data_IF_324489841211
#
_entry.id   IF_324489841211
#
_cell.length_a   1.000
_cell.length_b   1.000
_cell.length_c   1.000
_cell.angle_alpha   90.00
_cell.angle_beta   90.00
_cell.angle_gamma   90.00
#
_symmetry.space_group_name_H-M   'P 1'
#
loop_
_entity.id
_entity.type
_entity.pdbx_description
1 polymer ?
#
# COMPACT_ATOMS: atom_id res chain seq x y z
N UNK A 1 -9.44 -11.80 -7.26
CA UNK A 1 -10.57 -11.03 -6.31
C UNK A 1 -12.02 -11.73 -5.93
N UNK A 2 -12.85 -12.36 -6.63
CA UNK A 2 -13.54 -13.46 -6.04
C UNK A 2 -12.98 -14.53 -4.97
N UNK A 3 -12.00 -15.05 -5.31
CA UNK A 3 -11.17 -16.05 -4.10
C UNK A 3 -10.63 -15.54 -2.76
N UNK A 4 -10.29 -14.18 -2.98
CA UNK A 4 -9.57 -13.24 -2.30
C UNK A 4 -11.13 -13.06 -1.12
N UNK A 5 -12.20 -13.12 -1.41
CA UNK A 5 -13.24 -12.54 -0.81
C UNK A 5 -13.47 -13.05 0.81
N UNK A 6 -13.28 -14.32 0.75
CA UNK A 6 -13.18 -15.39 1.79
C UNK A 6 -11.84 -15.04 2.62
N UNK A 7 -10.75 -14.97 2.49
CA UNK A 7 -9.65 -14.46 3.13
C UNK A 7 -9.69 -13.09 4.03
N UNK A 8 -10.20 -12.82 3.44
CA UNK A 8 -10.61 -10.87 3.48
C UNK A 8 -11.61 -11.12 5.05
N UNK A 9 -12.40 -11.93 4.72
CA UNK A 9 -13.46 -11.79 5.36
C UNK A 9 -13.60 -12.60 7.32
N UNK A 10 -12.27 -13.44 7.13
CA UNK A 10 -11.61 -14.07 8.38
C UNK A 10 -11.26 -12.97 9.14
N UNK A 11 -10.20 -12.15 8.52
CA UNK A 11 -9.47 -11.59 8.84
C UNK A 11 -10.05 -10.10 9.73
N UNK A 12 -11.11 -9.84 8.61
CA UNK A 12 -12.46 -8.79 9.35
C UNK A 12 -12.54 -8.94 10.44
N UNK A 13 -13.31 -10.24 10.43
CA UNK A 13 -14.10 -10.48 11.59
C UNK A 13 -13.45 -10.62 12.82
N UNK A 14 -11.81 -11.54 12.72
CA UNK A 14 -11.00 -11.47 14.11
C UNK A 14 -10.93 -10.25 14.28
N UNK A 15 -10.77 -8.94 13.51
CA UNK A 15 -10.57 -7.75 13.93
C UNK A 15 -11.86 -7.42 14.95
N UNK A 16 -12.78 -7.67 14.22
CA UNK A 16 -14.24 -7.08 14.78
C UNK A 16 -14.33 -8.06 16.38
N UNK A 17 -13.92 -9.25 16.08
CA UNK A 17 -14.57 -9.68 17.90
C UNK A 17 -13.17 -8.59 18.98
N UNK A 18 -11.99 -8.55 18.39
CA UNK A 18 -11.16 -8.01 19.31
C UNK A 18 -11.48 -6.85 19.84
N UNK A 19 -11.99 -6.43 18.91
CA UNK A 19 -12.70 -4.28 18.77
C UNK A 19 -14.09 -4.68 19.89
N UNK A 20 -14.89 -5.49 19.55
CA UNK A 20 -15.81 -5.62 20.77
C UNK A 20 -15.47 -6.01 21.66
N UNK A 21 -14.46 -6.68 22.01
CA UNK A 21 -13.91 -7.29 23.20
C UNK A 21 -13.46 -6.33 23.99
N UNK A 22 -12.51 -4.91 23.26
CA UNK A 22 -12.23 -3.91 23.94
C UNK A 22 -13.25 -3.41 24.38
N UNK A 23 -14.09 -2.66 23.70
CA UNK A 23 -15.30 -2.10 23.89
C UNK A 23 -15.71 -2.62 25.25
N UNK A 24 -16.23 -4.07 25.46
CA UNK A 24 -16.53 -5.08 26.69
C UNK A 24 -16.35 -4.30 27.83
N UNK A 25 -14.85 -4.00 27.56
CA UNK A 25 -13.82 -4.17 28.95
C UNK A 25 -13.93 -2.82 29.01
N UNK A 26 -14.57 -1.60 28.72
CA UNK A 26 -14.46 -0.45 28.79
C UNK A 26 -13.85 0.42 28.03
N UNK A 27 -12.84 0.28 27.27
CA UNK A 27 -11.94 0.77 26.62
C UNK A 27 -12.63 1.92 25.35
N UNK A 28 -12.53 2.87 25.38
CA UNK A 28 -12.48 3.70 24.36
C UNK A 28 -11.82 3.28 23.30
N UNK A 29 -11.87 2.92 21.84
CA UNK A 29 -11.73 2.60 20.72
C UNK A 29 -11.35 3.68 19.33
N UNK A 30 -10.29 3.88 18.78
CA UNK A 30 -10.05 4.42 17.85
C UNK A 30 -9.80 3.20 16.51
N UNK A 31 -11.14 2.88 15.80
CA UNK A 31 -10.10 1.69 15.10
C UNK A 31 -10.10 1.98 13.39
N UNK A 32 -8.82 2.07 13.14
CA UNK A 32 -8.39 2.73 11.79
C UNK A 32 -8.26 1.49 11.05
N UNK A 33 -8.82 1.27 9.55
CA UNK A 33 -9.01 0.20 8.66
C UNK A 33 -8.16 1.07 7.18
N UNK A 34 -7.40 1.31 6.80
CA UNK A 34 -7.31 1.92 5.13
C UNK A 34 -7.57 0.55 4.12
N UNK A 35 -8.31 1.47 3.05
CA UNK A 35 -8.36 1.20 1.77
C UNK A 35 -7.06 1.55 0.53
N UNK A 36 -6.54 0.01 0.36
CA UNK A 36 -5.18 0.45 -1.03
C UNK A 36 -5.74 0.51 -2.31
N UNK A 37 -6.23 1.62 -2.89
CA UNK A 37 -7.21 2.27 -3.87
C UNK A 37 -5.90 2.48 -5.26
N UNK A 38 -4.84 2.04 -4.76
CA UNK A 38 -4.07 3.14 -5.84
C UNK A 38 -2.66 1.75 -5.22
N UNK A 39 -3.10 0.68 -6.48
CA UNK A 39 -1.97 -0.59 -6.80
C UNK A 39 -1.39 -0.78 -8.39
N UNK A 40 -0.26 -1.90 -8.60
CA UNK A 40 0.04 -1.96 -9.60
C UNK A 40 -1.15 -3.10 -10.25
N UNK A 41 -1.72 -4.14 -9.53
CA UNK A 41 -2.97 -4.80 -9.87
C UNK A 41 -3.90 -4.24 -9.98
N UNK A 42 -4.38 -3.65 -9.40
CA UNK A 42 -5.51 -2.33 -10.18
C UNK A 42 -5.27 -1.72 -11.43
N UNK A 43 -4.16 -0.77 -11.57
CA UNK A 43 -4.14 -0.11 -12.68
C UNK A 43 -3.81 -1.28 -14.45
N UNK A 44 -3.19 -2.42 -13.91
CA UNK A 44 -3.33 -3.40 -14.48
C UNK A 44 -4.57 -4.38 -15.23
N UNK A 45 -5.66 -4.44 -14.15
CA UNK A 45 -6.94 -4.72 -14.88
C UNK A 45 -7.65 -3.46 -15.09
N UNK A 46 -7.40 -2.67 -14.84
CA UNK A 46 -8.15 -1.03 -15.31
C UNK A 46 -8.09 -1.08 -16.50
N UNK A 47 -6.56 -1.33 -17.26
CA UNK A 47 -6.12 -1.35 -18.41
C UNK A 47 -6.79 -2.43 -19.38
N UNK A 48 -6.64 -3.50 -18.57
CA UNK A 48 -7.28 -4.72 -19.00
C UNK A 48 -9.04 -4.59 -19.53
N UNK A 49 -9.53 -3.68 -18.90
CA UNK A 49 -11.24 -3.72 -19.00
C UNK A 49 -11.07 -2.47 -19.28
N UNK A 50 -10.19 -1.37 -19.73
CA UNK A 50 -10.68 0.10 -20.51
C UNK A 50 -11.41 0.85 -19.34
N UNK A 51 -11.32 0.58 -18.08
CA UNK A 51 -12.28 1.21 -17.08
C UNK A 51 -11.06 2.47 -15.89
N UNK A 52 -11.43 3.50 -15.93
CA UNK A 52 -10.65 4.13 -14.61
C UNK A 52 -10.04 3.65 -13.56
N UNK A 53 -9.55 3.27 -13.31
CA UNK A 53 -8.77 2.75 -12.12
C UNK A 53 -9.18 3.06 -10.81
N UNK A 54 -9.30 4.18 -10.23
CA UNK A 54 -10.12 4.92 -9.08
C UNK A 54 -11.12 4.45 -8.81
N UNK A 55 -12.05 4.42 -10.33
CA UNK A 55 -13.51 4.12 -10.53
C UNK A 55 -13.52 2.23 -9.74
N UNK A 56 -12.44 1.58 -10.38
CA UNK A 56 -12.52 0.25 -10.44
C UNK A 56 -12.42 -0.10 -8.90
N UNK A 57 -11.26 0.87 -8.45
CA UNK A 57 -11.03 0.57 -6.82
C UNK A 57 -12.20 1.07 -5.79
N UNK A 58 -12.97 2.09 -6.30
CA UNK A 58 -13.81 2.44 -5.12
C UNK A 58 -15.05 1.51 -5.69
N UNK A 59 -15.62 1.19 -6.68
CA UNK A 59 -16.47 0.21 -6.31
C UNK A 59 -16.19 -0.97 -5.93
N UNK A 60 -15.03 -1.91 -5.78
CA UNK A 60 -14.64 -2.57 -4.69
C UNK A 60 -14.53 -2.50 -3.62
N UNK A 61 -14.50 -0.91 -2.89
CA UNK A 61 -14.43 -0.36 -1.90
C UNK A 61 -15.94 -0.49 -1.35
N UNK A 62 -16.47 -0.28 -2.23
CA UNK A 62 -18.23 0.00 -1.40
C UNK A 62 -18.78 -1.80 -1.36
N UNK A 63 -18.11 -2.73 -2.35
CA UNK A 63 -18.78 -4.05 -1.84
C UNK A 63 -18.17 -4.65 -1.27
N UNK A 64 -16.52 -3.85 -0.56
CA UNK A 64 -16.02 -4.70 0.48
C UNK A 64 -16.90 -4.48 1.33
N UNK A 65 -17.55 -3.25 1.13
CA UNK A 65 -18.15 -2.25 2.80
C UNK A 65 -19.72 -3.24 2.70
N UNK A 66 -20.26 -3.18 1.78
CA UNK A 66 -21.55 -4.00 1.98
C UNK A 66 -21.13 -5.48 2.54
N UNK A 67 -20.21 -6.23 2.32
CA UNK A 67 -19.76 -7.36 2.79
C UNK A 67 -19.42 -7.58 4.15
N UNK A 68 -19.09 -6.38 4.42
CA UNK A 68 -18.85 -6.26 6.35
C UNK A 68 -20.00 -5.69 7.21
N UNK A 69 -21.01 -5.15 6.63
CA UNK A 69 -21.97 -5.19 6.78
C UNK A 69 -22.96 -6.24 6.89
N UNK A 70 -22.64 -7.12 6.05
CA UNK A 70 -23.47 -8.27 6.05
C UNK A 70 -22.85 -9.28 6.99
N UNK A 71 -21.85 -9.15 7.37
CA UNK A 71 -21.50 -9.77 8.37
C UNK A 71 -21.18 -9.46 9.46
N UNK A 72 -21.94 -8.87 9.56
CA UNK A 72 -21.91 -7.61 11.09
C UNK A 72 -20.63 -6.45 11.43
N UNK A 73 -19.76 -6.73 10.72
CA UNK A 73 -18.46 -6.42 11.62
C UNK A 73 -18.89 -4.56 11.53
N UNK A 74 -18.07 -4.28 12.82
CA UNK A 74 -18.50 -3.01 12.68
C UNK A 74 -17.41 -1.98 11.93
N UNK A 75 -18.35 -0.84 11.95
CA UNK A 75 -17.77 0.40 11.08
C UNK A 75 -16.48 0.62 11.40
N UNK A 76 -15.31 0.78 10.92
CA UNK A 76 -14.30 1.76 11.63
C UNK A 76 -14.47 3.21 11.65
N UNK A 77 -13.57 3.26 12.86
CA UNK A 77 -13.92 5.22 13.50
C UNK A 77 -13.04 6.06 12.01
N UNK A 78 -11.84 5.64 11.12
CA UNK A 78 -11.67 6.09 10.33
C UNK A 78 -11.13 5.15 8.86
N UNK A 79 -11.19 5.72 7.61
CA UNK A 79 -11.24 4.46 6.78
C UNK A 79 -10.64 5.16 5.56
N UNK A 80 -9.20 5.84 5.76
CA UNK A 80 -8.22 6.29 5.07
C UNK A 80 -8.04 5.66 3.55
N UNK A 81 -8.56 6.67 2.43
CA UNK A 81 -8.04 5.87 0.87
C UNK A 81 -6.61 6.38 0.93
N UNK A 82 -5.80 5.28 0.25
CA UNK A 82 -4.37 6.06 0.09
C UNK A 82 -4.39 6.88 -1.21
N UNK A 83 -5.25 7.45 -1.85
CA UNK A 83 -5.06 8.05 -3.17
C UNK A 83 -5.18 9.60 -2.63
N UNK A 84 -6.10 9.48 -1.77
CA UNK A 84 -5.95 10.81 -0.48
C UNK A 84 -4.92 11.02 -0.16
N UNK A 85 -4.45 10.67 0.32
CA UNK A 85 -3.08 10.91 1.25
C UNK A 85 -1.58 10.83 0.84
N UNK A 86 -1.87 11.18 -0.43
CA UNK A 86 -0.25 11.20 -1.97
C UNK A 86 1.02 11.89 -1.08
N UNK A 87 0.23 13.13 -0.66
CA UNK A 87 1.16 14.45 0.32
C UNK A 87 1.57 13.94 1.44
N UNK A 88 0.96 13.72 2.27
CA UNK A 88 1.50 12.88 3.52
C UNK A 88 2.50 11.70 3.40
N UNK A 89 2.40 10.78 2.46
CA UNK A 89 3.02 9.77 1.72
C UNK A 89 4.36 10.55 1.02
N UNK A 90 4.62 11.07 0.67
CA UNK A 90 5.26 11.91 -0.13
C UNK A 90 6.03 12.54 0.86
N UNK A 91 5.61 13.64 2.02
CA UNK A 91 6.37 14.02 3.13
C UNK A 91 7.08 13.16 3.67
N UNK A 92 6.52 11.94 4.05
CA UNK A 92 7.19 10.73 4.84
C UNK A 92 8.46 10.36 3.99
N UNK A 93 8.01 10.26 2.97
CA UNK A 93 9.49 9.83 2.11
C UNK A 93 10.58 10.19 2.00
N UNK A 94 10.09 11.88 1.99
CA UNK A 94 11.49 12.98 1.82
C UNK A 94 12.20 12.93 3.18
N UNK A 95 11.36 12.66 4.18
CA UNK A 95 12.17 12.92 5.88
C UNK A 95 12.94 11.64 5.75
N UNK A 96 12.56 10.65 5.08
CA UNK A 96 12.95 9.12 5.07
C UNK A 96 14.26 9.20 3.89
N UNK A 97 14.73 10.08 2.76
CA UNK A 97 15.31 10.24 2.38
C UNK A 97 16.66 11.12 3.00
N UNK A 98 15.93 12.58 3.71
CA UNK A 98 16.91 13.21 4.24
C UNK A 98 17.70 12.96 5.54
N UNK A 99 16.34 11.57 6.04
CA UNK A 99 17.74 10.96 7.37
C UNK A 99 18.59 9.97 7.03
N UNK A 100 18.70 9.83 5.36
CA UNK A 100 19.61 9.06 5.01
C UNK A 100 19.07 7.33 4.73
N UNK A 101 18.13 6.88 4.79
CA UNK A 101 18.04 5.61 4.99
C UNK A 101 17.10 5.27 3.91
N UNK A 102 16.80 6.30 2.26
CA UNK A 102 16.58 5.75 1.15
C UNK A 102 17.41 6.53 -0.22
N UNK A 103 17.25 6.49 -1.19
CA UNK A 103 18.20 6.71 -2.30
C UNK A 103 16.88 6.45 -3.46
N UNK A 104 17.33 8.05 -4.31
CA UNK A 104 16.74 7.48 -5.70
C UNK A 104 17.43 7.13 -6.86
N UNK A 105 16.96 6.55 -7.56
CA UNK A 105 17.36 5.74 -9.12
C UNK A 105 16.09 6.06 -10.15
N UNK A 106 16.19 7.06 -11.20
CA UNK A 106 15.63 7.11 -12.14
C UNK A 106 13.86 7.76 -11.92
N UNK A 107 13.93 8.29 -11.12
CA UNK A 107 12.65 8.81 -10.42
C UNK A 107 12.17 8.06 -9.66
N UNK A 108 12.31 6.55 -9.47
CA UNK A 108 12.25 5.57 -8.15
C UNK A 108 13.04 5.85 -7.10
N UNK A 109 12.11 5.71 -5.65
CA UNK A 109 12.65 5.65 -4.38
C UNK A 109 12.63 4.79 -3.36
N UNK A 110 13.74 4.07 -2.92
CA UNK A 110 13.83 3.11 -2.55
C UNK A 110 14.65 2.82 -1.25
N UNK A 111 14.10 2.11 -0.05
CA UNK A 111 14.77 2.27 0.90
C UNK A 111 15.64 1.26 1.47
N UNK A 112 16.92 1.68 2.06
CA UNK A 112 17.82 1.14 2.40
C UNK A 112 17.72 0.02 3.94
N UNK A 113 17.78 -1.43 3.37
CA UNK A 113 17.01 -2.26 4.67
C UNK A 113 18.45 -2.09 5.67
N UNK A 114 19.66 -2.43 4.81
CA UNK A 114 20.40 -2.29 6.06
C UNK A 114 21.26 -0.88 7.04
N UNK A 115 20.66 0.12 6.82
CA UNK A 115 20.47 1.33 7.75
C UNK A 115 19.36 1.03 8.68
N UNK A 116 17.97 0.13 8.48
CA UNK A 116 17.20 -0.13 9.44
C UNK A 116 17.83 -0.89 10.57
N UNK A 117 18.17 -0.28 12.04
CA UNK A 117 18.98 -1.10 12.94
C UNK A 117 18.51 -1.96 13.96
N UNK A 118 16.77 -1.91 13.60
CA UNK A 118 15.70 -3.07 14.13
C UNK A 118 15.09 -4.00 12.69
N UNK A 119 15.46 -3.99 11.50
CA UNK A 119 14.52 -4.37 10.65
C UNK A 119 14.80 -6.28 10.52
N UNK A 120 13.88 -6.49 10.46
CA UNK A 120 13.22 -7.91 10.63
C UNK A 120 13.10 -8.49 12.12
N UNK A 121 13.06 -7.15 12.79
CA UNK A 121 12.61 -7.59 14.49
C UNK A 121 11.01 -8.34 14.34
N UNK A 122 10.19 -8.14 13.86
CA UNK A 122 9.15 -8.46 13.81
C UNK A 122 8.74 -9.50 13.52
N UNK A 123 9.42 -10.21 12.24
CA UNK A 123 8.95 -11.25 11.40
C UNK A 123 10.41 -12.19 12.53
N UNK A 124 11.09 -12.15 12.86
CA UNK A 124 12.11 -12.39 14.07
C UNK A 124 13.24 -13.38 12.89
N UNK A 125 13.19 -12.62 11.82
CA UNK A 125 13.91 -13.11 9.88
C UNK A 125 15.17 -12.29 10.35
N UNK A 126 16.30 -13.11 10.42
CA UNK A 126 17.97 -12.06 10.54
C UNK A 126 18.06 -11.57 8.41
N UNK A 127 18.47 -10.89 8.47
CA UNK A 127 18.79 -10.48 7.01
C UNK A 127 19.32 -11.50 5.96
N UNK A 128 20.81 -12.16 7.13
CA UNK A 128 21.01 -12.78 6.06
C UNK A 128 20.33 -14.11 5.73
N UNK A 129 19.48 -14.27 6.39
CA UNK A 129 18.44 -15.08 6.39
C UNK A 129 16.92 -14.97 5.49
N UNK A 130 17.03 -13.42 5.47
CA UNK A 130 16.29 -12.76 4.11
C UNK A 130 16.39 -13.36 2.62
N UNK A 131 17.01 -14.59 2.42
CA UNK A 131 16.57 -14.97 0.99
C UNK A 131 16.09 -14.25 0.11
N UNK A 132 15.86 -13.51 -0.92
CA UNK A 132 15.27 -12.79 -1.81
C UNK A 132 13.80 -13.95 -1.51
N UNK A 133 12.56 -13.40 -1.38
CA UNK A 133 11.55 -14.01 -1.38
C UNK A 133 11.40 -14.23 -3.21
N UNK A 134 11.38 -15.38 -4.11
CA UNK A 134 11.57 -15.60 -5.13
C UNK A 134 10.62 -15.19 -6.13
N UNK A 135 10.13 -14.65 -5.45
CA UNK A 135 8.66 -14.37 -6.12
C UNK A 135 8.61 -12.39 -7.15
N UNK A 136 9.47 -11.71 -6.23
CA UNK A 136 9.93 -10.15 -6.99
C UNK A 136 10.77 -10.14 -7.96
N UNK A 137 10.29 -10.16 -9.25
CA UNK A 137 11.62 -9.79 -10.50
C UNK A 137 12.81 -8.86 -9.73
N UNK A 138 13.84 -9.42 -9.97
CA UNK A 138 15.03 -8.18 -8.89
C UNK A 138 15.29 -7.53 -9.97
N UNK A 139 14.54 -5.86 -9.34
CA UNK A 139 15.37 -4.82 -10.38
C UNK A 139 16.69 -4.75 -9.90
N UNK A 140 17.20 -4.52 -11.17
CA UNK A 140 18.63 -4.43 -11.23
C UNK A 140 19.47 -3.28 -11.00
N UNK A 141 18.61 -2.11 -10.71
CA UNK A 141 18.79 -1.01 -10.42
C UNK A 141 19.24 -0.76 -8.72
N UNK A 142 18.52 -1.76 -8.29
CA UNK A 142 18.54 -1.98 -6.81
C UNK A 142 20.06 -2.20 -6.31
N UNK A 143 20.37 -1.19 -5.25
CA UNK A 143 22.05 -1.17 -5.11
C UNK A 143 22.55 -2.50 -3.49
N UNK A 144 20.98 -3.03 -3.03
CA UNK A 144 20.98 -4.44 -2.65
C UNK A 144 19.73 -5.10 -2.89
N UNK A 145 19.45 -5.93 -3.33
CA UNK A 145 17.99 -6.83 -3.64
C UNK A 145 16.96 -6.81 -2.23
N UNK A 146 17.07 -6.42 -1.36
CA UNK A 146 16.11 -6.20 -0.44
C UNK A 146 15.53 -5.26 -0.32
N UNK A 147 16.20 -4.18 -0.72
CA UNK A 147 15.64 -2.98 -0.56
C UNK A 147 14.51 -3.17 -1.41
N UNK A 148 13.83 -2.14 -0.63
CA UNK A 148 12.29 -2.31 -1.42
C UNK A 148 11.74 -0.93 -1.31
N UNK A 149 11.06 -0.60 -3.01
CA UNK A 149 10.36 0.27 -3.41
C UNK A 149 9.58 1.02 -2.56
N UNK A 150 9.76 2.52 -1.66
CA UNK A 150 8.86 3.48 -1.21
C UNK A 150 8.02 4.20 -1.83
N UNK A 151 8.32 4.74 -3.33
CA UNK A 151 7.60 5.52 -4.39
C UNK A 151 8.14 4.91 -5.69
N UNK A 152 7.55 4.51 -6.61
CA UNK A 152 7.64 4.17 -8.41
C UNK A 152 6.80 4.98 -9.09
N UNK A 153 7.74 5.99 -10.33
CA UNK A 153 7.11 7.06 -11.21
C UNK A 153 6.54 5.66 -12.30
N UNK A 154 5.71 5.94 -12.89
CA UNK A 154 4.90 5.53 -14.02
C UNK A 154 5.49 5.82 -15.09
N UNK A 155 5.86 4.51 -16.19
CA UNK A 155 6.87 4.78 -16.86
C UNK A 155 5.54 4.31 -18.50
N UNK A 156 5.70 5.68 -19.46
CA UNK A 156 4.62 5.82 -19.91
C UNK A 156 4.52 5.08 -20.76
N UNK A 157 5.27 3.85 -20.60
CA UNK A 157 4.57 2.32 -21.77
C UNK A 157 3.63 1.52 -20.82
N UNK A 158 3.87 2.07 -19.21
CA UNK A 158 2.52 1.58 -18.77
C UNK A 158 1.01 2.05 -18.61
N UNK A 159 0.91 2.91 -19.26
CA UNK A 159 -0.35 4.22 -19.48
C UNK A 159 -0.92 4.00 -20.87
N UNK A 160 -1.02 2.52 -21.86
CA UNK A 160 -1.97 2.21 -22.77
C UNK A 160 -3.49 2.14 -22.60
N UNK A 161 -3.42 3.53 -22.44
CA UNK A 161 -5.30 3.52 -22.74
C UNK A 161 -5.99 4.63 -21.27
N UNK A 162 -5.18 5.11 -20.18
CA UNK A 162 -5.94 6.14 -19.55
C UNK A 162 -5.62 7.35 -19.32
N UNK A 163 -7.06 7.84 -19.66
CA UNK A 163 -7.81 9.13 -18.93
C UNK A 163 -6.70 9.89 -18.23
N UNK A 164 -6.44 11.26 -18.27
CA UNK A 164 -5.46 12.31 -17.69
C UNK A 164 -5.72 12.33 -15.94
N UNK A 165 -6.58 11.28 -14.72
CA UNK A 165 -6.91 11.15 -13.69
C UNK A 165 -5.59 10.84 -13.20
N UNK A 166 -4.80 9.56 -13.49
CA UNK A 166 -4.19 9.09 -12.50
C UNK A 166 -2.42 9.97 -12.68
N UNK A 167 -2.19 10.58 -13.57
CA UNK A 167 -1.07 11.51 -14.06
C UNK A 167 -0.82 12.46 -13.28
N UNK A 168 -1.92 13.26 -12.31
CA UNK A 168 -1.97 13.79 -11.48
C UNK A 168 -1.92 13.67 -10.17
N UNK A 169 -2.43 12.26 -9.53
CA UNK A 169 -2.80 11.80 -8.99
C UNK A 169 -0.85 11.13 -8.31
N UNK A 170 -0.46 10.21 -9.02
CA UNK A 170 0.80 9.82 -9.20
C UNK A 170 1.83 10.33 -9.63
N UNK A 171 2.05 11.24 -10.37
CA UNK A 171 3.00 12.40 -11.49
C UNK A 171 3.56 13.19 -10.56
N UNK A 172 3.43 13.24 -9.78
CA UNK A 172 4.33 14.41 -8.75
C UNK A 172 5.49 13.82 -8.57
N UNK A 173 6.85 14.42 -9.09
CA UNK A 173 8.02 14.07 -8.86
C UNK A 173 8.26 14.30 -7.49
N UNK A 174 9.31 13.56 -6.60
CA UNK A 174 9.68 13.59 -5.56
C UNK A 174 10.41 14.82 -5.88
N UNK A 175 10.25 16.16 -5.54
CA UNK A 175 11.60 16.49 -6.03
C UNK A 175 12.11 17.04 -4.08
N UNK A 176 12.86 16.22 -3.83
CA UNK A 176 13.67 16.53 -2.49
C UNK A 176 15.05 16.37 -2.98
N UNK A 177 15.20 17.36 -2.32
CA UNK A 177 16.91 17.60 -2.96
C UNK A 177 18.10 16.93 -3.29
N UNK A 178 18.86 17.60 -4.27
CA UNK A 178 20.26 17.07 -4.91
C UNK A 178 21.15 17.25 -3.96
#
# INVERSE_FOLDING_TARGET
>A
MKEERNDHARVAVSFDILLRYLKHLGYEITYVRNFTDVDDKIIKRANETGEDPLLLSNHFCDEYNVDMVDLQCETPSKEPHVSEHLNEIKNMITQIINNGYAYKVNDDVFYIVDKGPNYGMLSRQRLEHNRVVERVVVDSRKRNPTNFALWKVLNQASLVGTTLGILEVLGGTLNAVQ
#
